data_IF_643140841055
#
_entry.id   IF_643140841055
#
_cell.length_a   1.000
_cell.length_b   1.000
_cell.length_c   1.000
_cell.angle_alpha   90.00
_cell.angle_beta   90.00
_cell.angle_gamma   90.00
#
_symmetry.space_group_name_H-M   'P 1'
#
loop_
_entity.id
_entity.type
_entity.pdbx_description
1 polymer ?
#
# COMPACT_ATOMS: atom_id res chain seq x y z
N UNK A 1 6.69 9.33 27.78
CA UNK A 1 6.10 8.15 28.66
C UNK A 1 5.15 8.30 27.87
N UNK A 2 4.61 6.92 27.66
CA UNK A 2 3.73 6.90 26.70
C UNK A 2 1.82 7.02 27.84
N UNK A 3 1.41 8.43 27.35
CA UNK A 3 0.28 8.65 27.86
C UNK A 3 -1.10 7.95 27.17
N UNK A 4 -1.68 6.62 28.34
CA UNK A 4 -2.86 5.92 27.85
C UNK A 4 -4.28 7.21 27.77
N UNK A 5 -4.92 7.02 26.68
CA UNK A 5 -5.93 7.64 26.17
C UNK A 5 -6.82 6.45 26.72
N UNK A 6 -7.93 6.74 27.70
CA UNK A 6 -9.70 6.33 27.85
C UNK A 6 -10.64 7.03 27.16
N UNK A 7 -11.91 5.94 26.80
CA UNK A 7 -12.95 6.44 26.58
C UNK A 7 -12.80 6.90 24.99
N UNK A 8 -12.06 6.30 23.83
CA UNK A 8 -11.94 6.22 23.13
C UNK A 8 -13.23 5.32 21.83
N UNK A 9 -13.48 6.54 21.21
CA UNK A 9 -15.14 6.03 20.34
C UNK A 9 -14.83 5.63 19.03
N UNK A 10 -13.59 6.02 18.40
CA UNK A 10 -12.37 5.64 17.49
C UNK A 10 -11.01 5.52 17.10
N UNK A 11 -10.69 4.65 17.29
CA UNK A 11 -9.23 4.67 16.51
C UNK A 11 -9.05 4.42 15.01
N UNK A 12 -8.64 5.54 14.48
CA UNK A 12 -7.76 5.25 13.29
C UNK A 12 -6.07 5.07 13.10
N UNK A 13 -6.40 3.54 12.61
CA UNK A 13 -5.06 2.85 12.26
C UNK A 13 -4.92 3.27 10.65
N UNK A 14 -4.03 4.33 10.13
CA UNK A 14 -3.51 4.17 9.07
C UNK A 14 -1.91 4.00 8.59
N UNK A 15 -1.91 3.46 7.05
CA UNK A 15 -0.35 2.86 6.86
C UNK A 15 -0.76 2.31 5.14
N UNK A 16 -0.10 2.20 4.72
CA UNK A 16 0.04 2.03 3.04
C UNK A 16 0.11 0.67 3.03
N UNK A 17 0.47 -0.34 3.76
CA UNK A 17 -0.19 -1.53 3.82
C UNK A 17 -1.08 -2.65 5.01
N UNK A 18 -1.99 -1.56 5.49
CA UNK A 18 -2.84 -1.61 6.24
C UNK A 18 -3.76 -2.71 5.93
N UNK A 19 -4.28 -3.37 6.92
CA UNK A 19 -4.75 -5.13 5.87
C UNK A 19 -4.20 -5.79 4.80
N UNK A 20 -3.04 -5.63 4.50
CA UNK A 20 -2.26 -6.41 3.14
C UNK A 20 -2.34 -7.83 3.95
N UNK A 21 -2.58 -8.81 2.96
CA UNK A 21 -2.55 -10.18 3.27
C UNK A 21 -1.30 -10.71 2.69
N UNK A 22 -0.55 -11.83 3.62
CA UNK A 22 -0.06 -12.75 2.73
C UNK A 22 -0.58 -13.40 1.47
N UNK A 23 0.29 -13.39 0.41
CA UNK A 23 -0.21 -14.80 -0.70
C UNK A 23 0.16 -15.83 -1.16
N UNK A 24 0.08 -16.63 -2.23
CA UNK A 24 0.52 -18.16 -2.56
C UNK A 24 1.92 -17.63 -2.89
N UNK A 25 2.98 -18.15 -2.04
CA UNK A 25 4.59 -17.93 -2.59
C UNK A 25 5.55 -18.31 -4.08
N UNK A 26 4.08 -19.47 -4.05
CA UNK A 26 4.01 -19.47 -5.65
C UNK A 26 3.70 -18.24 -6.96
N UNK A 27 3.42 -17.10 -6.71
CA UNK A 27 3.23 -16.23 -7.20
C UNK A 27 4.64 -15.66 -7.76
N UNK A 28 5.96 -15.45 -6.79
CA UNK A 28 7.08 -15.53 -7.07
C UNK A 28 8.08 -16.77 -8.10
N UNK A 29 7.45 -17.51 -8.82
CA UNK A 29 8.10 -18.51 -9.40
C UNK A 29 8.01 -18.25 -10.55
N UNK A 30 6.55 -17.71 -11.34
CA UNK A 30 6.43 -17.54 -12.69
C UNK A 30 7.03 -16.03 -12.77
N UNK A 31 6.10 -15.13 -13.94
CA UNK A 31 6.22 -13.72 -14.29
C UNK A 31 5.75 -12.70 -13.26
N UNK A 32 6.28 -12.33 -12.65
CA UNK A 32 6.17 -11.36 -11.87
C UNK A 32 6.10 -9.54 -12.19
N UNK A 33 5.79 -8.66 -11.96
CA UNK A 33 5.56 -7.45 -12.51
C UNK A 33 6.61 -6.44 -12.40
N UNK A 34 6.82 -5.37 -12.82
CA UNK A 34 8.14 -4.81 -12.74
C UNK A 34 7.99 -3.62 -11.87
N UNK A 35 8.90 -3.38 -10.76
CA UNK A 35 10.51 -3.98 -10.67
C UNK A 35 10.83 -5.43 -10.15
N UNK A 36 9.80 -6.01 -10.39
CA UNK A 36 10.09 -7.55 -9.70
C UNK A 36 10.64 -8.19 -10.91
N UNK A 37 12.20 -8.50 -11.35
CA UNK A 37 12.28 -8.72 -12.50
C UNK A 37 13.41 -9.55 -12.45
N UNK A 38 14.42 -9.67 -11.10
CA UNK A 38 15.72 -9.85 -11.00
C UNK A 38 15.26 -11.15 -9.82
N UNK A 39 16.20 -12.45 -9.83
CA UNK A 39 16.14 -13.61 -8.83
C UNK A 39 16.27 -12.57 -7.25
N UNK A 40 17.05 -11.95 -7.38
CA UNK A 40 17.32 -11.21 -6.27
C UNK A 40 15.86 -10.25 -5.96
N UNK A 41 15.57 -10.09 -6.79
CA UNK A 41 14.24 -9.09 -6.27
C UNK A 41 12.65 -10.14 -5.96
N UNK A 42 12.52 -11.16 -6.42
CA UNK A 42 12.16 -12.54 -6.40
C UNK A 42 12.08 -12.93 -4.91
N UNK A 43 12.88 -13.32 -4.39
CA UNK A 43 13.33 -13.53 -3.19
C UNK A 43 13.09 -12.52 -2.04
N UNK A 44 13.48 -11.17 -2.44
CA UNK A 44 12.92 -10.21 -1.46
C UNK A 44 11.72 -9.88 -1.31
N UNK A 45 10.69 -9.80 -2.53
CA UNK A 45 9.38 -10.26 -2.61
C UNK A 45 8.74 -10.90 -1.39
N UNK A 46 9.13 -12.29 -2.10
CA UNK A 46 8.68 -13.15 -1.25
C UNK A 46 9.41 -13.74 0.16
N UNK A 47 10.48 -12.95 1.02
CA UNK A 47 11.02 -12.49 2.15
C UNK A 47 9.86 -11.75 2.47
N UNK A 48 9.36 -10.56 1.99
CA UNK A 48 8.15 -10.02 2.58
C UNK A 48 6.86 -10.05 2.49
N UNK A 49 6.13 -11.20 1.69
CA UNK A 49 5.45 -11.62 1.66
C UNK A 49 5.19 -12.55 2.95
N UNK A 50 6.53 -13.19 3.38
CA UNK A 50 6.41 -14.10 4.52
C UNK A 50 6.29 -13.28 6.19
N UNK A 51 7.06 -12.04 5.99
CA UNK A 51 6.83 -11.04 7.06
C UNK A 51 5.39 -10.69 7.56
N UNK A 52 4.53 -10.64 6.36
CA UNK A 52 3.42 -10.26 6.72
C UNK A 52 2.62 -10.63 7.89
N UNK A 53 2.87 -12.36 7.75
CA UNK A 53 2.45 -13.19 8.75
C UNK A 53 2.30 -12.70 10.23
N UNK A 54 3.41 -11.73 10.44
CA UNK A 54 3.71 -10.94 11.97
C UNK A 54 2.25 -10.22 11.73
N UNK A 55 1.93 -9.65 11.10
CA UNK A 55 1.07 -8.22 10.67
C UNK A 55 -0.54 -9.26 10.82
N UNK A 56 -0.83 -10.24 10.72
CA UNK A 56 -2.36 -11.13 10.71
C UNK A 56 -2.97 -10.81 11.52
N UNK A 57 -2.36 -10.96 12.94
CA UNK A 57 -2.84 -10.48 14.61
C UNK A 57 -3.50 -9.00 14.38
N UNK A 58 -2.71 -8.53 14.09
CA UNK A 58 -3.10 -7.20 14.65
C UNK A 58 -3.83 -6.37 13.32
N UNK A 59 -4.29 -6.99 12.16
CA UNK A 59 -5.36 -7.07 11.34
C UNK A 59 -7.00 -7.64 11.73
N UNK A 60 -6.95 -8.46 12.65
CA UNK A 60 -7.61 -8.63 13.38
C UNK A 60 -8.85 -8.17 14.42
N UNK A 61 -8.17 -6.89 14.41
CA UNK A 61 -8.66 -5.57 15.85
C UNK A 61 -8.97 -5.05 14.62
N UNK A 62 -9.44 -4.83 13.41
CA UNK A 62 -9.84 -4.02 12.64
C UNK A 62 -11.41 -4.23 12.36
N UNK A 63 -12.01 -3.35 12.82
CA UNK A 63 -13.78 -3.44 12.33
C UNK A 63 -14.21 -3.10 11.19
N UNK A 64 -13.17 -2.21 10.49
CA UNK A 64 -13.67 -1.58 9.36
C UNK A 64 -12.30 -1.47 8.60
N UNK A 65 -12.29 -1.61 7.28
CA UNK A 65 -11.11 -0.90 6.33
C UNK A 65 -11.43 -0.55 5.25
N UNK A 66 -10.75 0.95 4.73
CA UNK A 66 -11.15 1.85 3.61
C UNK A 66 -9.49 1.78 3.30
N UNK A 67 -10.09 1.78 1.54
CA UNK A 67 -9.07 1.57 0.82
C UNK A 67 -9.01 2.33 -0.52
N UNK A 68 -7.44 3.61 0.16
CA UNK A 68 -7.74 4.82 -1.02
C UNK A 68 -6.64 3.69 -1.84
N UNK A 69 -7.16 3.78 -3.38
CA UNK A 69 -6.61 3.22 -4.17
C UNK A 69 -6.65 3.92 -5.53
N UNK A 70 -5.18 4.88 -6.04
CA UNK A 70 -5.19 5.23 -6.72
C UNK A 70 -5.25 4.64 -8.36
N UNK A 71 -6.31 5.08 -9.27
CA UNK A 71 -6.72 4.44 -10.61
C UNK A 71 -5.42 4.13 -11.53
N UNK A 72 -4.15 4.56 -11.31
CA UNK A 72 -2.86 3.77 -11.72
C UNK A 72 -2.09 3.91 -10.23
N UNK A 73 -1.25 2.91 -9.70
CA UNK A 73 -0.22 2.75 -8.93
C UNK A 73 0.95 3.89 -9.14
N UNK A 74 1.33 3.41 -10.03
CA UNK A 74 2.07 4.79 -10.69
C UNK A 74 2.16 5.81 -10.14
N UNK A 75 1.07 6.77 -10.13
CA UNK A 75 0.71 8.14 -9.96
C UNK A 75 1.70 7.93 -8.57
N UNK A 76 1.72 7.25 -7.64
CA UNK A 76 2.53 7.22 -6.11
C UNK A 76 3.83 7.78 -6.67
N UNK A 77 4.45 7.68 -7.58
CA UNK A 77 6.11 7.75 -7.87
C UNK A 77 5.87 9.54 -8.35
N UNK A 78 4.71 9.81 -9.11
CA UNK A 78 4.69 11.03 -9.74
C UNK A 78 4.42 12.01 -8.48
N UNK A 79 3.97 11.71 -7.42
CA UNK A 79 2.86 12.24 -6.60
C UNK A 79 4.62 12.43 -5.30
N UNK A 80 5.15 11.61 -5.14
CA UNK A 80 6.59 11.55 -4.29
C UNK A 80 7.65 12.91 -4.92
N UNK A 81 7.82 12.18 -6.03
CA UNK A 81 8.57 13.34 -7.00
C UNK A 81 8.07 14.83 -6.77
N UNK A 82 6.52 15.05 -7.10
CA UNK A 82 6.19 16.51 -6.73
C UNK A 82 6.68 16.73 -5.55
N UNK A 83 5.95 16.01 -4.50
CA UNK A 83 6.28 16.15 -2.80
C UNK A 83 7.76 16.62 -2.78
N UNK A 84 8.94 16.13 -3.24
CA UNK A 84 10.34 16.50 -2.83
C UNK A 84 10.87 17.33 -3.50
N UNK A 85 10.39 17.83 -4.89
CA UNK A 85 10.41 19.00 -5.23
C UNK A 85 9.99 20.06 -4.63
N UNK A 86 8.42 19.95 -4.54
CA UNK A 86 8.19 21.28 -3.21
C UNK A 86 8.98 21.40 -2.05
N UNK A 87 9.32 20.15 -1.51
CA UNK A 87 10.52 20.70 -0.11
C UNK A 87 11.32 21.34 -0.60
N UNK A 88 11.92 21.38 -1.87
CA UNK A 88 13.12 21.42 -2.33
C UNK A 88 13.23 22.77 -2.78
N UNK A 89 12.10 23.33 -3.43
CA UNK A 89 12.25 24.57 -3.27
C UNK A 89 11.46 25.86 -2.31
N UNK A 90 11.34 24.66 -1.00
CA UNK A 90 11.24 25.27 -0.17
C UNK A 90 12.39 25.95 0.99
N UNK A 91 13.70 25.42 -0.05
CA UNK A 91 15.32 25.71 0.82
C UNK A 91 15.41 24.53 1.50
N UNK A 92 14.72 23.44 1.95
CA UNK A 92 15.08 22.46 1.95
C UNK A 92 16.41 21.34 1.67
N UNK A 93 16.95 20.56 2.32
CA UNK A 93 17.96 19.38 1.20
C UNK A 93 16.44 18.26 0.67
N UNK A 94 16.54 17.52 -0.07
CA UNK A 94 15.78 16.32 -0.33
C UNK A 94 17.15 15.60 -1.06
N UNK A 95 16.53 13.98 -1.58
CA UNK A 95 16.23 13.43 -2.66
C UNK A 95 16.15 13.87 -3.80
N UNK A 96 17.48 13.27 -4.84
CA UNK A 96 17.40 13.47 -6.08
C UNK A 96 16.37 12.38 -7.17
N UNK A 97 15.77 12.52 -7.94
CA UNK A 97 14.64 11.89 -8.95
C UNK A 97 14.72 10.64 -9.00
N UNK A 98 16.37 10.41 -8.93
CA UNK A 98 16.59 8.89 -9.16
C UNK A 98 16.72 8.13 -7.48
N UNK A 99 17.33 9.07 -6.61
CA UNK A 99 16.99 8.46 -5.38
C UNK A 99 15.29 7.89 -4.74
N UNK A 100 14.41 9.27 -5.04
CA UNK A 100 13.05 9.10 -4.91
C UNK A 100 12.26 7.93 -6.18
N UNK A 101 12.79 7.72 -7.37
CA UNK A 101 12.84 6.51 -8.34
C UNK A 101 12.92 4.65 -7.62
N UNK A 102 14.39 5.09 -7.06
CA UNK A 102 14.24 4.02 -6.48
C UNK A 102 13.81 3.36 -4.86
N UNK A 103 13.64 4.61 -4.52
CA UNK A 103 12.68 4.79 -2.95
C UNK A 103 11.43 3.97 -3.36
N UNK A 104 10.54 5.13 -4.44
CA UNK A 104 9.25 4.00 -4.52
C UNK A 104 9.44 2.42 -5.12
N UNK A 105 10.16 2.51 -5.83
CA UNK A 105 10.66 1.09 -6.48
C UNK A 105 10.92 0.24 -5.30
N UNK A 106 11.28 0.40 -4.46
CA UNK A 106 11.64 -0.55 -3.27
C UNK A 106 10.10 -0.91 -2.36
N UNK A 107 9.35 -0.29 -2.46
CA UNK A 107 8.29 -0.17 -1.91
C UNK A 107 7.52 -0.84 -2.72
N UNK A 108 7.63 -1.38 -4.39
CA UNK A 108 6.93 -1.75 -5.32
C UNK A 108 7.20 -3.69 -5.10
N UNK A 109 8.75 -3.30 -4.79
CA UNK A 109 9.50 -4.37 -4.97
C UNK A 109 8.68 -5.42 -3.40
N UNK A 110 8.52 -4.71 -2.80
CA UNK A 110 8.64 -5.54 -1.76
C UNK A 110 6.86 -5.96 -1.44
N UNK A 111 6.17 -4.73 -1.47
CA UNK A 111 4.61 -5.18 -1.91
C UNK A 111 4.17 -5.09 -2.83
N UNK A 112 4.29 -5.51 -4.22
CA UNK A 112 3.55 -4.90 -5.62
C UNK A 112 1.93 -4.47 -5.63
N UNK A 113 1.43 -3.58 -5.92
CA UNK A 113 0.31 -3.04 -5.56
C UNK A 113 -0.76 -4.45 -6.72
N UNK A 114 -0.14 -4.48 -7.85
CA UNK A 114 -0.50 -5.76 -8.79
C UNK A 114 -1.04 -7.00 -7.79
N UNK A 115 -0.18 -7.41 -6.90
CA UNK A 115 -0.01 -8.72 -6.17
C UNK A 115 -0.77 -8.99 -4.94
N UNK A 116 -0.94 -7.22 -4.41
CA UNK A 116 -1.35 -7.32 -2.90
C UNK A 116 -2.31 -6.61 -2.94
N UNK A 117 -2.45 -5.21 -3.35
CA UNK A 117 -3.29 -3.98 -3.00
C UNK A 117 -4.84 -4.46 -3.77
N UNK A 118 -4.27 -4.71 -5.37
CA UNK A 118 -5.27 -5.29 -6.37
C UNK A 118 -6.47 -6.06 -6.03
N UNK A 119 -6.08 -7.50 -5.40
CA UNK A 119 -6.78 -8.53 -4.41
C UNK A 119 -7.68 -7.73 -3.26
N UNK A 120 -6.89 -7.14 -2.61
CA UNK A 120 -7.88 -7.03 -1.56
C UNK A 120 -8.59 -5.65 -1.47
N UNK A 121 -8.35 -4.93 -2.22
CA UNK A 121 -9.85 -3.70 -3.02
C UNK A 121 -11.14 -5.02 -3.37
N UNK A 122 -11.29 -6.16 -4.04
CA UNK A 122 -11.69 -6.42 -4.39
C UNK A 122 -12.20 -7.88 -3.83
N UNK A 123 -11.57 -7.94 -2.13
CA UNK A 123 -12.10 -9.05 -1.16
C UNK A 123 -13.01 -8.50 -0.39
N UNK A 124 -14.48 -8.91 -0.38
CA UNK A 124 -15.77 -8.24 0.11
C UNK A 124 -15.50 -8.71 1.69
N UNK A 125 -14.60 -9.15 2.23
CA UNK A 125 -14.75 -9.80 3.61
C UNK A 125 -14.04 -8.98 4.62
N UNK A 126 -12.92 -8.55 3.45
CA UNK A 126 -11.23 -7.60 3.92
C UNK A 126 -12.17 -5.76 4.22
N UNK A 127 -12.17 -5.61 2.91
CA UNK A 127 -12.42 -4.56 2.61
C UNK A 127 -14.03 -4.00 3.10
N UNK A 128 -14.23 -3.14 3.47
CA UNK A 128 -16.13 -2.24 2.90
C UNK A 128 -15.74 -1.27 2.46
N UNK A 129 -14.78 -0.66 1.79
CA UNK A 129 -15.04 0.70 1.07
C UNK A 129 -13.83 0.80 0.33
N UNK A 130 -13.86 1.20 -1.16
CA UNK A 130 -12.67 1.24 -1.79
C UNK A 130 -13.03 2.96 -2.37
N UNK A 131 -12.13 3.33 -2.41
CA UNK A 131 -11.95 5.08 -2.90
C UNK A 131 -11.23 5.34 -4.09
N UNK A 132 -11.40 4.84 -5.47
CA UNK A 132 -10.25 5.06 -6.01
C UNK A 132 -10.45 6.79 -6.31
N UNK A 133 -8.96 7.00 -6.92
CA UNK A 133 -8.11 7.91 -6.39
C UNK A 133 -7.06 8.59 -8.12
N UNK A 134 -7.85 9.70 -8.39
CA UNK A 134 -7.42 10.65 -9.90
C UNK A 134 -6.07 11.26 -9.31
N UNK A 135 -5.40 10.98 -10.49
CA UNK A 135 -3.97 11.79 -10.59
C UNK A 135 -4.00 13.01 -9.79
N UNK A 136 -5.19 13.95 -9.75
CA UNK A 136 -5.64 15.35 -8.66
C UNK A 136 -6.08 14.88 -7.50
N UNK A 137 -5.97 13.80 -6.81
CA UNK A 137 -6.35 13.25 -5.32
C UNK A 137 -7.63 13.25 -5.25
N UNK A 138 -8.31 14.12 -6.28
CA UNK A 138 -9.94 13.25 -6.62
C UNK A 138 -10.58 12.29 -6.08
N UNK A 139 -12.00 11.70 -5.75
CA UNK A 139 -12.73 10.66 -5.85
C UNK A 139 -12.81 10.79 -7.57
N UNK A 140 -12.31 9.23 -7.84
CA UNK A 140 -12.89 8.60 -9.22
C UNK A 140 -14.14 8.00 -9.12
N UNK A 141 -14.23 6.96 -8.28
CA UNK A 141 -15.12 6.03 -7.55
C UNK A 141 -15.08 5.98 -6.32
N UNK A 142 -16.37 5.61 -5.73
CA UNK A 142 -16.80 5.21 -4.11
C UNK A 142 -17.31 3.71 -4.24
N UNK A 143 -17.16 2.95 -3.43
CA UNK A 143 -18.02 1.47 -3.69
C UNK A 143 -17.68 0.49 -2.77
N UNK A 144 -18.54 -0.36 -2.26
CA UNK A 144 -18.25 -1.18 -1.44
C UNK A 144 -18.63 -2.52 -2.37
N UNK A 145 -17.67 -3.47 -1.72
CA UNK A 145 -18.01 -4.93 -2.25
C UNK A 145 -18.91 -6.16 -1.36
N UNK A 146 -18.70 -5.43 -0.67
CA UNK A 146 -20.13 -6.05 0.72
C UNK A 146 -21.21 -6.14 -0.16
N UNK A 147 -21.74 -7.89 -0.18
CA UNK A 147 -22.97 -7.77 -0.69
C UNK A 147 -23.83 -7.92 0.61
N UNK A 148 -24.75 -7.11 0.62
CA UNK A 148 -25.24 -6.47 1.61
C UNK A 148 -26.74 -7.75 2.09
N UNK A 149 -26.32 -8.90 2.83
CA UNK A 149 -27.60 -10.17 2.87
C UNK A 149 -28.22 -9.51 3.76
#
# INVERSE_FOLDING_TARGET
GTELVENVDIVLLEGWLVGVRPINPAVFDGNTPAPIQTPADRLFAREMNERLQEYLPLWEYLDRLIVLYPVDYRLSKQWRLQAERDMIATGKSGMSDDQISQFVEYFWKSLHPELFITPLTRNPRLVDLVVEINRDHTPAAVYSNKQIG
#
